data_IF_008128112424
#
_entry.id   IF_008128112424
#
_cell.length_a   1.000
_cell.length_b   1.000
_cell.length_c   1.000
_cell.angle_alpha   90.00
_cell.angle_beta   90.00
_cell.angle_gamma   90.00
#
_symmetry.space_group_name_H-M   'P 1'
#
loop_
_entity.id
_entity.type
_entity.pdbx_description
1 polymer ?
#
# COMPACT_ATOMS: atom_id res chain seq x y z
N UNK A 1 4.56 -11.87 -62.19
CA UNK A 1 4.30 -11.21 -61.08
C UNK A 1 3.96 -11.85 -59.45
N UNK A 2 4.76 -11.64 -58.44
CA UNK A 2 4.89 -12.04 -57.19
C UNK A 2 6.68 -12.76 -57.27
N UNK A 3 6.85 -11.91 -56.58
CA UNK A 3 8.17 -12.66 -55.15
C UNK A 3 8.81 -11.30 -54.74
N UNK A 4 8.15 -10.66 -54.03
CA UNK A 4 8.53 -9.46 -52.88
C UNK A 4 8.10 -9.25 -51.62
N UNK A 5 7.71 -10.36 -50.68
CA UNK A 5 7.31 -10.28 -49.48
C UNK A 5 7.82 -10.74 -48.35
N UNK A 6 9.09 -11.73 -48.25
CA UNK A 6 9.65 -12.15 -47.41
C UNK A 6 10.97 -11.51 -46.54
N UNK A 7 11.37 -9.97 -46.64
CA UNK A 7 12.56 -9.87 -46.12
C UNK A 7 12.02 -8.88 -44.99
N UNK A 8 11.37 -8.34 -44.84
CA UNK A 8 10.65 -7.05 -43.77
C UNK A 8 10.17 -7.95 -42.55
N UNK A 9 9.79 -9.09 -42.50
CA UNK A 9 8.99 -9.83 -41.44
C UNK A 9 9.98 -10.30 -40.28
N UNK A 10 11.62 -10.16 -40.94
CA UNK A 10 12.27 -10.94 -39.72
C UNK A 10 13.02 -9.47 -38.83
N UNK A 11 13.27 -9.25 -39.83
CA UNK A 11 13.81 -7.81 -39.00
C UNK A 11 13.26 -7.09 -38.24
N UNK A 12 12.10 -6.86 -38.17
CA UNK A 12 11.19 -6.45 -37.50
C UNK A 12 10.55 -7.73 -35.96
N UNK A 13 10.59 -8.57 -36.25
CA UNK A 13 10.65 -9.71 -35.25
C UNK A 13 11.74 -9.37 -34.23
N UNK A 14 12.67 -9.40 -34.69
CA UNK A 14 13.98 -8.92 -33.93
C UNK A 14 14.83 -7.74 -33.46
N UNK A 15 14.15 -7.02 -33.76
CA UNK A 15 13.75 -5.60 -33.19
C UNK A 15 12.71 -5.37 -32.30
N UNK A 16 11.63 -5.94 -32.41
CA UNK A 16 10.38 -6.01 -31.00
C UNK A 16 10.94 -6.86 -30.09
N UNK A 17 11.88 -7.98 -30.28
CA UNK A 17 12.82 -8.90 -29.25
C UNK A 17 13.54 -7.91 -28.71
N UNK A 18 14.31 -7.37 -29.11
CA UNK A 18 15.87 -6.24 -28.53
C UNK A 18 14.74 -5.44 -27.69
N UNK A 19 14.06 -4.23 -28.42
CA UNK A 19 13.18 -3.63 -27.62
C UNK A 19 12.26 -4.37 -26.30
N UNK A 20 12.03 -5.36 -26.46
CA UNK A 20 11.11 -6.25 -25.43
C UNK A 20 12.65 -6.36 -24.28
N UNK A 21 13.57 -6.48 -24.47
CA UNK A 21 14.80 -6.94 -23.27
C UNK A 21 15.25 -5.64 -23.04
N UNK A 22 15.49 -5.15 -23.65
CA UNK A 22 16.01 -3.98 -23.36
C UNK A 22 15.08 -3.39 -22.41
N UNK A 23 13.46 -3.53 -22.78
CA UNK A 23 12.53 -2.34 -21.55
C UNK A 23 12.29 -3.34 -20.12
N UNK A 24 12.66 -4.23 -20.46
CA UNK A 24 12.59 -5.16 -18.89
C UNK A 24 13.57 -5.16 -18.23
N UNK A 25 14.76 -4.86 -18.54
CA UNK A 25 15.83 -4.48 -18.37
C UNK A 25 15.81 -2.69 -17.72
N UNK A 26 15.35 -2.02 -18.10
CA UNK A 26 15.37 -1.32 -17.51
C UNK A 26 14.45 -0.86 -16.22
N UNK A 27 12.66 -1.02 -16.64
CA UNK A 27 11.99 -1.29 -15.52
C UNK A 27 12.59 -2.11 -14.58
N UNK A 28 13.01 -3.29 -14.86
CA UNK A 28 14.15 -4.19 -13.39
C UNK A 28 15.15 -3.30 -12.70
N UNK A 29 15.77 -2.57 -13.72
CA UNK A 29 16.54 -1.21 -12.72
C UNK A 29 15.92 -0.61 -12.01
N UNK A 30 14.96 -0.14 -12.56
CA UNK A 30 14.21 1.01 -11.64
C UNK A 30 13.29 0.55 -10.73
N UNK A 31 12.29 -0.28 -11.09
CA UNK A 31 11.77 -1.41 -9.96
C UNK A 31 13.06 -1.51 -8.62
N UNK A 32 13.78 -2.02 -9.20
CA UNK A 32 15.42 -2.57 -8.14
C UNK A 32 15.53 -1.48 -7.10
N UNK A 33 15.79 -0.37 -8.01
CA UNK A 33 16.28 1.08 -7.11
C UNK A 33 14.98 1.70 -6.46
N UNK A 34 13.86 1.46 -6.66
CA UNK A 34 12.55 1.94 -5.76
C UNK A 34 12.63 1.09 -4.83
N UNK A 35 12.56 -0.41 -5.10
CA UNK A 35 12.69 -1.25 -3.91
C UNK A 35 13.68 -1.65 -2.88
N UNK A 36 14.88 -1.00 -3.75
CA UNK A 36 16.03 -1.07 -2.75
C UNK A 36 15.99 0.61 -2.14
N UNK A 37 15.63 1.65 -2.48
CA UNK A 37 14.94 2.75 -1.85
C UNK A 37 14.22 2.78 -0.76
N UNK A 38 13.21 1.54 -0.79
CA UNK A 38 12.45 1.38 0.49
C UNK A 38 12.27 0.44 1.28
N UNK A 39 13.46 -0.25 0.76
CA UNK A 39 13.66 -1.61 1.93
C UNK A 39 15.24 -0.42 2.38
N UNK A 40 16.06 0.10 2.33
CA UNK A 40 16.77 1.04 2.84
C UNK A 40 16.40 2.05 3.61
N UNK A 41 15.05 2.31 3.46
CA UNK A 41 14.35 3.37 4.43
C UNK A 41 13.55 2.68 5.62
N UNK A 42 13.25 1.81 4.87
CA UNK A 42 12.15 0.85 6.41
C UNK A 42 13.45 0.10 7.33
N UNK A 43 14.88 0.08 6.92
CA UNK A 43 16.06 -1.06 7.23
C UNK A 43 16.83 0.30 8.17
N UNK A 44 16.53 1.48 8.41
CA UNK A 44 17.09 2.67 9.31
C UNK A 44 16.15 2.67 10.79
N UNK A 45 15.10 1.90 10.68
CA UNK A 45 14.06 2.37 11.84
C UNK A 45 14.16 1.54 13.39
N UNK A 46 15.04 -0.03 13.23
CA UNK A 46 15.13 -0.74 14.48
C UNK A 46 16.42 -1.18 15.16
N UNK A 47 16.52 0.21 15.91
CA UNK A 47 17.59 0.39 16.72
C UNK A 47 17.06 1.03 17.95
N UNK A 48 16.67 0.38 19.22
CA UNK A 48 16.48 0.80 20.58
C UNK A 48 14.91 0.62 20.80
N UNK A 49 14.58 -0.01 22.25
CA UNK A 49 15.44 -0.11 23.48
C UNK A 49 14.60 -1.35 23.91
N UNK A 50 15.69 -2.33 24.03
CA UNK A 50 15.35 -3.43 25.47
C UNK A 50 15.07 -2.30 27.24
N UNK A 51 13.96 -2.57 27.57
CA UNK A 51 14.15 -2.16 29.16
C UNK A 51 14.97 -3.01 29.65
N UNK A 52 16.19 -2.74 30.16
CA UNK A 52 16.84 -3.22 31.85
C UNK A 52 15.90 -3.15 32.68
N UNK A 53 15.47 -3.81 34.04
CA UNK A 53 14.86 -3.80 34.66
C UNK A 53 15.36 -2.63 35.78
N UNK A 54 14.55 -1.90 36.44
CA UNK A 54 14.76 -0.84 36.98
C UNK A 54 15.24 -1.36 38.70
N UNK A 55 15.83 -0.40 39.32
CA UNK A 55 16.36 -1.10 40.97
C UNK A 55 15.53 -0.65 41.88
N UNK A 56 15.32 -1.88 42.68
CA UNK A 56 13.74 -2.03 43.95
C UNK A 56 14.44 -0.56 44.67
N UNK A 57 13.28 -0.17 45.10
CA UNK A 57 12.80 0.57 46.29
C UNK A 57 12.13 -0.09 47.53
N UNK A 58 12.60 -0.38 48.93
CA UNK A 58 12.04 -0.47 50.14
C UNK A 58 10.80 -0.50 49.95
N UNK A 59 9.78 -1.07 50.29
CA UNK A 59 8.42 -0.62 51.12
C UNK A 59 8.26 -0.71 52.49
N UNK A 60 7.95 0.68 53.35
CA UNK A 60 7.84 0.44 54.96
C UNK A 60 6.24 0.58 54.79
N UNK A 61 5.31 -0.55 55.21
CA UNK A 61 4.24 -0.49 55.80
C UNK A 61 5.02 -2.31 56.41
N UNK A 62 4.50 -1.61 58.20
CA UNK A 62 4.37 -2.33 59.66
C UNK A 62 4.21 -1.56 60.54
N UNK A 63 2.83 -1.46 61.10
CA UNK A 63 2.18 -0.63 62.03
C UNK A 63 3.59 -0.19 63.49
N UNK A 64 2.49 0.32 64.58
CA UNK A 64 2.14 0.33 65.31
C UNK A 64 1.43 1.70 66.42
N UNK A 65 0.95 1.79 67.05
CA UNK A 65 -0.45 2.58 67.97
C UNK A 65 0.56 3.67 68.57
N UNK A 66 -0.27 4.36 68.86
CA UNK A 66 -0.28 5.43 69.84
C UNK A 66 -0.53 7.03 69.69
N UNK A 67 -1.76 7.33 70.33
CA UNK A 67 -2.48 8.63 70.38
C UNK A 67 -1.95 9.30 71.65
N UNK A 68 -2.51 10.86 72.17
CA UNK A 68 -3.56 11.68 71.15
C UNK A 68 -2.78 13.28 71.53
N UNK A 69 -3.33 13.82 70.42
CA UNK A 69 -3.32 15.42 71.19
C UNK A 69 -3.22 16.59 69.82
N UNK A 70 -4.60 17.14 69.62
CA UNK A 70 -4.64 18.75 69.74
C UNK A 70 -4.64 18.86 67.94
N UNK A 71 -5.78 19.40 67.77
CA UNK A 71 -6.03 20.70 66.94
C UNK A 71 -6.30 22.06 67.31
N UNK A 72 -6.77 22.81 66.97
CA UNK A 72 -6.16 23.80 65.93
C UNK A 72 -6.62 25.39 65.79
N UNK A 73 -5.92 26.08 65.38
CA UNK A 73 -6.24 27.77 65.13
C UNK A 73 -5.07 28.63 64.50
N UNK A 74 -4.94 29.72 64.16
CA UNK A 74 -5.83 30.50 62.83
C UNK A 74 -4.78 31.23 62.20
N UNK A 75 -5.11 32.02 61.19
CA UNK A 75 -5.15 33.71 60.93
C UNK A 75 -3.51 33.29 59.63
N UNK A 76 -4.10 34.28 58.81
CA UNK A 76 -4.83 35.24 58.33
C UNK A 76 -4.77 35.64 56.64
N UNK A 77 -6.07 36.11 55.78
CA UNK A 77 -6.08 36.52 54.62
C UNK A 77 -6.14 37.90 54.98
N UNK A 78 -6.14 38.88 53.75
CA UNK A 78 -7.20 39.55 52.98
C UNK A 78 -7.17 39.33 51.76
N UNK A 79 -8.38 39.85 51.06
CA UNK A 79 -8.42 39.95 49.53
C UNK A 79 -8.15 41.14 49.11
N UNK A 80 -8.20 41.34 48.08
CA UNK A 80 -9.35 42.53 47.71
C UNK A 80 -9.27 42.93 46.15
N UNK A 81 -10.19 42.88 44.77
CA UNK A 81 -10.76 43.88 43.76
C UNK A 81 -9.91 43.92 42.40
N UNK A 82 -11.03 43.08 41.52
CA UNK A 82 -10.39 43.49 39.82
C UNK A 82 -11.16 44.74 39.82
N UNK A 83 -10.03 45.12 38.28
CA UNK A 83 -10.38 46.58 38.31
C UNK A 83 -9.53 46.57 36.43
N UNK A 84 -10.17 46.60 35.35
CA UNK A 84 -10.13 47.66 34.17
C UNK A 84 -9.02 46.62 32.81
N UNK A 85 -9.34 46.04 32.30
CA UNK A 85 -8.68 46.11 31.06
C UNK A 85 -8.46 48.05 30.50
N UNK A 86 -7.08 48.20 30.16
CA UNK A 86 -6.81 49.29 29.82
C UNK A 86 -5.99 48.85 28.07
N UNK A 87 -6.43 49.34 27.01
CA UNK A 87 -5.59 49.47 25.62
C UNK A 87 -4.41 50.15 25.30
N UNK A 88 -3.54 49.21 25.26
CA UNK A 88 -2.01 49.73 24.84
C UNK A 88 -1.51 48.90 23.92
N UNK A 89 -0.13 48.89 22.80
CA UNK A 89 -0.11 47.92 21.47
C UNK A 89 0.63 47.16 21.48
N UNK A 90 -0.03 46.32 20.92
CA UNK A 90 0.96 44.57 20.52
C UNK A 90 2.15 45.54 20.00
N UNK A 91 3.64 45.35 19.95
CA UNK A 91 4.57 45.29 19.69
C UNK A 91 5.09 43.70 20.24
N UNK A 92 5.40 43.32 19.04
CA UNK A 92 6.37 41.63 19.77
C UNK A 92 7.65 41.97 19.45
N UNK A 93 8.48 41.67 19.99
CA UNK A 93 10.49 42.20 19.74
C UNK A 93 10.43 41.71 18.99
N UNK A 94 11.41 42.35 18.03
CA UNK A 94 12.14 41.79 16.62
C UNK A 94 13.21 41.46 16.59
N UNK A 95 13.08 39.82 17.62
CA UNK A 95 14.22 39.12 17.87
C UNK A 95 13.70 37.86 17.07
N UNK A 96 12.65 37.81 15.92
CA UNK A 96 12.67 36.62 15.01
C UNK A 96 13.04 36.80 13.45
N UNK A 97 13.47 37.64 13.09
CA UNK A 97 14.46 38.16 11.64
C UNK A 97 16.01 38.11 11.43
N UNK A 98 16.15 37.76 12.39
CA UNK A 98 17.57 37.40 12.01
C UNK A 98 18.07 36.38 11.14
N UNK A 99 18.81 36.56 9.98
CA UNK A 99 19.49 35.26 9.09
C UNK A 99 19.85 34.26 9.85
N UNK A 100 19.28 33.29 9.60
CA UNK A 100 19.93 32.03 10.39
C UNK A 100 21.47 31.41 9.48
N UNK A 101 22.53 31.81 10.12
CA UNK A 101 23.76 30.99 9.49
C UNK A 101 23.48 29.52 9.79
N UNK A 102 23.74 28.95 8.21
CA UNK A 102 23.60 27.68 8.35
C UNK A 102 24.89 27.19 9.08
N UNK A 103 24.96 26.51 9.99
CA UNK A 103 26.35 25.84 10.78
C UNK A 103 26.62 24.75 10.10
N UNK A 104 25.64 23.63 9.55
CA UNK A 104 25.66 22.41 9.26
C UNK A 104 25.53 22.07 7.42
N UNK A 105 25.67 23.18 6.84
CA UNK A 105 26.29 22.95 5.34
C UNK A 105 25.42 22.23 4.80
N UNK A 106 24.29 22.18 5.17
CA UNK A 106 23.40 20.76 4.58
C UNK A 106 23.01 21.24 3.23
N UNK A 107 22.67 20.51 2.39
CA UNK A 107 22.55 20.68 0.51
C UNK A 107 21.32 21.40 0.59
N UNK A 108 21.20 22.51 -0.45
CA UNK A 108 19.98 23.04 -0.53
C UNK A 108 19.01 22.43 -1.43
N UNK A 109 18.07 21.79 -0.30
CA UNK A 109 17.11 21.24 -0.85
C UNK A 109 15.84 21.49 -1.97
N UNK A 110 15.91 23.18 -1.74
CA UNK A 110 14.85 24.15 -2.82
C UNK A 110 15.09 23.42 -3.88
N UNK A 111 15.94 22.86 -4.86
CA UNK A 111 15.62 22.26 -6.34
C UNK A 111 14.84 20.99 -6.26
N UNK A 112 14.50 20.43 -5.38
CA UNK A 112 14.40 18.65 -5.36
C UNK A 112 12.59 18.81 -4.74
N UNK A 113 12.27 19.71 -4.16
CA UNK A 113 11.01 19.58 -3.89
C UNK A 113 9.65 20.21 -4.10
N UNK A 114 8.43 19.52 -4.18
CA UNK A 114 7.42 19.93 -5.14
C UNK A 114 6.94 22.30 -5.20
N UNK A 115 7.33 22.58 -5.99
CA UNK A 115 6.60 24.32 -6.20
C UNK A 115 5.76 24.12 -5.77
N UNK A 116 4.20 23.54 -5.70
CA UNK A 116 3.11 23.21 -4.53
C UNK A 116 3.45 23.69 -3.45
N UNK A 117 4.38 23.98 -3.16
CA UNK A 117 5.10 24.24 -1.35
C UNK A 117 5.57 25.56 -1.31
N UNK A 118 6.02 26.50 -2.83
CA UNK A 118 6.75 27.31 -2.49
C UNK A 118 5.56 28.75 -2.51
N UNK A 119 4.65 29.04 -1.67
CA UNK A 119 3.99 29.90 -1.17
C UNK A 119 4.87 30.47 -0.28
N UNK A 120 5.27 31.81 -0.76
CA UNK A 120 6.00 32.93 -0.23
C UNK A 120 5.60 33.12 1.43
N UNK A 121 6.15 32.66 2.21
CA UNK A 121 5.90 32.65 3.74
C UNK A 121 5.51 31.30 4.15
N UNK A 122 5.92 30.19 3.68
CA UNK A 122 5.49 28.59 4.43
C UNK A 122 7.31 28.68 5.31
N UNK A 123 7.17 28.61 6.43
CA UNK A 123 8.35 28.35 6.98
C UNK A 123 8.73 27.08 6.46
N UNK A 124 10.21 27.36 6.59
CA UNK A 124 11.11 25.59 6.07
C UNK A 124 10.61 24.37 6.87
N UNK A 125 10.30 24.57 8.21
CA UNK A 125 9.67 23.25 8.79
C UNK A 125 8.53 23.00 8.31
N UNK A 126 7.63 23.72 7.99
CA UNK A 126 6.09 23.35 7.55
C UNK A 126 6.45 22.66 6.26
N UNK A 127 7.35 23.07 5.04
CA UNK A 127 7.43 22.53 4.57
C UNK A 127 8.02 20.98 4.68
N UNK A 128 9.36 20.98 5.24
CA UNK A 128 9.21 19.67 6.10
C UNK A 128 8.50 18.48 6.27
N UNK A 129 7.20 19.17 7.21
CA UNK A 129 6.48 18.26 8.06
C UNK A 129 5.60 18.14 6.32
N UNK A 130 5.07 19.30 5.54
CA UNK A 130 4.32 18.86 4.44
C UNK A 130 5.22 17.45 3.71
N UNK A 131 6.31 17.42 3.39
CA UNK A 131 6.82 16.83 2.37
C UNK A 131 7.09 15.44 3.61
N UNK A 132 7.00 15.04 4.65
CA UNK A 132 6.82 13.73 5.22
C UNK A 132 5.74 13.31 5.28
N UNK A 133 4.89 14.49 5.41
CA UNK A 133 3.52 13.32 5.31
C UNK A 133 3.11 13.03 3.88
N UNK A 134 3.24 13.41 3.09
CA UNK A 134 3.29 12.94 1.53
C UNK A 134 4.46 11.78 1.36
N UNK A 135 5.18 11.79 1.36
CA UNK A 135 6.24 10.74 1.53
C UNK A 135 6.02 9.43 2.28
N UNK A 136 5.23 9.23 3.36
CA UNK A 136 4.48 9.02 4.56
C UNK A 136 3.31 7.90 3.89
N UNK A 137 2.26 8.92 3.28
CA UNK A 137 1.46 7.94 2.29
C UNK A 137 1.55 8.01 0.98
N UNK A 138 3.10 7.80 0.25
CA UNK A 138 2.96 7.15 -1.04
C UNK A 138 2.90 5.60 -1.31
N UNK A 139 3.81 5.18 0.23
CA UNK A 139 3.57 3.43 -0.16
C UNK A 139 1.84 2.74 -0.07
N UNK A 140 1.23 3.52 0.82
CA UNK A 140 -0.04 3.03 0.93
C UNK A 140 -0.91 2.95 -0.14
N UNK A 141 -0.60 4.69 -0.87
CA UNK A 141 -1.16 4.95 -2.15
C UNK A 141 -1.09 3.81 -3.44
N UNK A 142 0.28 3.36 -3.41
CA UNK A 142 0.76 2.31 -4.52
C UNK A 142 0.30 1.57 -4.28
N UNK A 143 -0.23 0.85 -2.80
CA UNK A 143 -0.64 -0.36 -2.75
C UNK A 143 -2.23 -0.47 -2.73
N UNK A 144 -2.37 0.79 -3.07
CA UNK A 144 -4.29 0.93 -2.80
C UNK A 144 -4.49 1.22 -4.30
N UNK A 145 -3.94 1.52 -5.09
CA UNK A 145 -3.92 1.88 -6.79
C UNK A 145 -3.69 1.05 -7.79
N UNK A 146 -2.72 -0.02 -7.08
CA UNK A 146 -2.02 -1.16 -8.04
C UNK A 146 -2.99 -2.19 -8.03
N UNK A 147 -2.40 -4.06 -8.38
CA UNK A 147 -2.74 -5.09 -8.65
C UNK A 147 -2.15 -5.47 -7.18
N UNK A 148 -1.44 -4.91 -6.48
CA UNK A 148 -1.06 -5.43 -5.47
C UNK A 148 -2.05 -6.28 -4.68
N UNK A 149 -2.65 -5.67 -3.62
CA UNK A 149 -3.67 -5.89 -3.08
C UNK A 149 -4.63 -7.25 -3.41
N UNK A 150 -5.06 -7.48 -4.93
CA UNK A 150 -5.25 -8.84 -4.97
C UNK A 150 -4.62 -9.85 -4.74
N UNK A 151 -3.22 -9.52 -5.27
CA UNK A 151 -1.99 -10.88 -5.19
C UNK A 151 -1.51 -11.21 -4.03
N UNK A 152 -1.64 -10.11 -2.56
CA UNK A 152 -1.03 -10.47 -1.42
C UNK A 152 -2.45 -11.27 -0.69
N UNK A 153 -3.34 -10.26 -0.87
CA UNK A 153 -5.02 -11.30 -0.43
C UNK A 153 -4.81 -12.75 -0.80
N UNK A 154 -4.85 -13.06 -2.22
CA UNK A 154 -4.85 -14.71 -3.12
C UNK A 154 -3.82 -15.33 -1.79
N UNK A 155 -2.06 -14.72 -1.92
CA UNK A 155 -1.52 -15.82 -1.25
C UNK A 155 -1.74 -15.90 0.21
N UNK A 156 -1.81 -14.86 0.79
CA UNK A 156 -2.57 -15.01 2.23
C UNK A 156 -3.46 -15.64 2.51
N UNK A 157 -4.67 -15.73 1.66
CA UNK A 157 -5.28 -16.88 1.39
C UNK A 157 -5.00 -18.59 2.06
N UNK A 158 -4.26 -18.26 0.49
CA UNK A 158 -3.68 -20.18 0.21
C UNK A 158 -2.87 -20.19 1.35
N UNK A 159 -1.77 -19.72 2.09
CA UNK A 159 -1.16 -19.83 3.09
C UNK A 159 -1.80 -20.30 4.34
N UNK A 160 -3.12 -19.83 4.42
CA UNK A 160 -3.84 -20.07 5.80
C UNK A 160 -4.79 -21.50 4.83
N UNK A 161 -5.44 -21.40 4.01
CA UNK A 161 -5.36 -22.72 3.03
C UNK A 161 -4.98 -23.83 3.66
N UNK A 162 -3.37 -23.87 3.18
CA UNK A 162 -2.11 -24.81 3.90
C UNK A 162 -2.01 -25.48 4.92
N UNK A 163 -2.75 -24.86 5.83
CA UNK A 163 -3.01 -24.58 7.47
C UNK A 163 -1.41 -24.83 8.08
N UNK A 164 -0.89 -23.65 7.54
CA UNK A 164 0.77 -23.64 8.00
C UNK A 164 1.00 -22.77 9.11
N UNK A 165 1.29 -22.83 9.78
CA UNK A 165 1.17 -21.36 11.05
C UNK A 165 2.70 -20.77 10.44
N UNK A 166 3.79 -20.91 10.37
CA UNK A 166 5.06 -19.92 9.64
C UNK A 166 5.75 -19.91 8.39
N UNK A 167 4.79 -21.04 7.37
CA UNK A 167 5.61 -20.98 6.48
C UNK A 167 4.93 -21.14 5.15
N UNK A 168 4.97 -20.31 4.04
CA UNK A 168 6.16 -18.90 4.05
C UNK A 168 5.90 -17.88 4.64
N UNK A 169 6.99 -17.44 5.12
CA UNK A 169 7.11 -15.97 6.01
C UNK A 169 6.54 -15.29 5.35
N UNK A 170 5.34 -14.23 6.10
CA UNK A 170 5.04 -13.07 5.33
C UNK A 170 5.51 -12.08 4.68
N UNK A 171 6.92 -11.83 4.97
CA UNK A 171 7.76 -11.05 4.14
C UNK A 171 7.91 -11.95 2.79
N UNK A 172 8.15 -13.23 2.15
CA UNK A 172 8.68 -14.15 1.43
C UNK A 172 7.23 -13.71 0.23
N UNK A 173 5.91 -13.46 1.20
CA UNK A 173 5.05 -13.64 0.50
C UNK A 173 4.52 -11.97 -0.22
N UNK A 174 4.94 -11.14 0.84
CA UNK A 174 4.92 -9.65 0.67
C UNK A 174 6.24 -9.47 -0.53
N UNK A 175 6.95 -9.93 -0.75
CA UNK A 175 8.42 -9.42 -1.51
C UNK A 175 7.47 -10.27 -2.84
N UNK A 176 7.14 -11.45 -3.09
CA UNK A 176 6.45 -12.09 -4.06
C UNK A 176 5.15 -11.42 -4.34
N UNK A 177 4.47 -10.58 -3.82
CA UNK A 177 3.30 -9.78 -4.38
C UNK A 177 3.85 -8.69 -4.81
N UNK A 178 4.77 -7.99 -4.54
CA UNK A 178 5.46 -6.79 -4.85
C UNK A 178 6.09 -7.41 -6.11
N UNK A 179 7.34 -8.16 -6.42
CA UNK A 179 7.72 -7.95 -7.68
C UNK A 179 6.45 -8.39 -8.49
N UNK A 180 5.51 -9.48 -8.57
CA UNK A 180 4.57 -9.54 -9.39
C UNK A 180 4.34 -8.11 -9.82
N UNK A 181 3.22 -7.37 -8.41
CA UNK A 181 2.98 -6.35 -9.49
C UNK A 181 4.00 -5.03 -9.92
N UNK A 182 5.13 -5.07 -9.56
CA UNK A 182 6.12 -4.49 -10.86
C UNK A 182 6.27 -4.87 -12.22
N UNK A 183 5.99 -6.59 -12.68
CA UNK A 183 5.98 -7.46 -13.63
C UNK A 183 4.40 -7.02 -14.23
N UNK A 184 3.69 -6.72 -13.74
CA UNK A 184 1.86 -6.76 -14.16
C UNK A 184 2.09 -5.51 -14.33
N UNK A 185 2.01 -4.04 -13.91
CA UNK A 185 2.19 -3.00 -14.11
C UNK A 185 3.31 -2.02 -15.05
N UNK A 186 4.42 -3.01 -14.96
CA UNK A 186 5.68 -2.80 -16.36
C UNK A 186 4.68 -2.03 -17.40
N UNK A 187 3.62 -2.22 -18.50
CA UNK A 187 3.61 -1.47 -19.31
C UNK A 187 2.80 -0.07 -19.12
N UNK A 188 1.95 -0.54 -17.45
CA UNK A 188 1.25 1.01 -17.32
C UNK A 188 2.34 1.96 -16.64
N UNK A 189 3.22 1.51 -15.40
CA UNK A 189 4.42 2.72 -15.70
C UNK A 189 5.44 2.61 -16.41
N UNK A 190 6.02 1.56 -17.80
CA UNK A 190 6.60 2.30 -18.70
C UNK A 190 5.77 3.63 -19.33
N UNK A 191 4.37 3.26 -19.74
CA UNK A 191 3.85 4.57 -20.39
C UNK A 191 4.30 5.81 -19.66
N UNK A 192 3.70 6.17 -18.20
CA UNK A 192 3.57 7.03 -17.42
C UNK A 192 5.40 8.11 -17.33
N UNK A 193 6.14 6.86 -17.57
CA UNK A 193 7.62 6.94 -17.46
C UNK A 193 7.89 8.04 -19.05
N UNK A 194 7.00 7.32 -19.93
CA UNK A 194 7.46 8.23 -21.39
C UNK A 194 6.85 9.27 -21.52
N UNK A 195 5.77 9.10 -21.06
CA UNK A 195 4.78 10.66 -21.66
C UNK A 195 4.57 11.52 -20.66
N UNK A 196 4.81 11.15 -18.89
CA UNK A 196 4.61 12.39 -17.82
C UNK A 196 5.92 12.52 -17.37
N UNK A 197 7.18 11.40 -16.90
CA UNK A 197 8.02 12.01 -16.12
C UNK A 197 9.12 12.32 -16.99
N UNK A 198 9.72 11.87 -18.13
CA UNK A 198 10.50 12.24 -19.00
C UNK A 198 10.03 13.62 -19.85
N UNK A 199 8.93 13.70 -19.94
CA UNK A 199 9.12 15.37 -20.24
C UNK A 199 8.81 16.43 -19.30
N UNK A 200 8.49 16.04 -17.59
CA UNK A 200 8.62 16.59 -16.75
C UNK A 200 10.46 17.06 -16.43
N UNK A 201 11.05 15.83 -16.67
CA UNK A 201 12.78 16.30 -16.17
C UNK A 201 13.33 16.98 -17.12
N UNK A 202 12.90 16.57 -18.20
CA UNK A 202 13.29 17.82 -19.48
C UNK A 202 12.79 18.99 -19.45
N UNK A 203 12.08 19.76 -18.27
CA UNK A 203 11.08 20.83 -18.27
C UNK A 203 10.74 21.31 -19.38
N UNK A 204 9.96 19.91 -20.52
CA UNK A 204 9.35 20.36 -21.70
C UNK A 204 7.51 19.96 -20.48
N UNK A 205 7.31 20.23 -19.95
CA UNK A 205 5.78 20.09 -19.48
C UNK A 205 5.97 20.48 -18.22
N UNK A 206 4.80 21.23 -17.19
CA UNK A 206 4.56 21.95 -15.81
C UNK A 206 4.54 20.34 -15.06
N UNK A 207 4.53 20.73 -13.86
CA UNK A 207 4.75 19.85 -12.98
C UNK A 207 2.97 19.32 -12.89
N UNK A 208 1.94 20.13 -12.74
CA UNK A 208 0.71 19.79 -12.69
C UNK A 208 0.06 18.92 -13.65
N UNK A 209 0.59 19.47 -15.13
CA UNK A 209 0.12 18.43 -16.46
C UNK A 209 0.47 17.10 -16.23
N UNK A 210 2.18 16.86 -16.06
CA UNK A 210 2.55 15.82 -15.55
C UNK A 210 2.05 14.87 -14.40
N UNK A 211 1.27 15.61 -13.55
CA UNK A 211 0.81 14.68 -12.77
C UNK A 211 -0.65 14.42 -12.78
N UNK A 212 -1.45 15.03 -14.04
CA UNK A 212 -2.75 14.55 -14.60
C UNK A 212 -2.92 13.62 -15.48
N UNK A 213 -1.00 13.76 -16.63
CA UNK A 213 -1.06 12.40 -17.56
C UNK A 213 -1.10 11.33 -16.87
N UNK A 214 -0.13 11.28 -15.75
CA UNK A 214 0.09 10.26 -15.06
C UNK A 214 -1.67 9.66 -14.28
N UNK A 215 -1.75 10.29 -13.48
CA UNK A 215 -3.17 9.60 -12.97
C UNK A 215 -3.92 9.60 -13.72
N UNK A 216 -4.02 10.14 -15.09
CA UNK A 216 -5.00 9.49 -16.61
C UNK A 216 -4.78 7.57 -16.38
N UNK A 217 -3.57 7.67 -16.59
CA UNK A 217 -2.50 5.92 -16.83
C UNK A 217 -3.38 5.28 -16.13
N UNK A 218 -3.06 5.88 -14.96
CA UNK A 218 -3.48 4.99 -13.51
C UNK A 218 -5.28 5.01 -13.51
N UNK A 219 -5.63 5.35 -13.52
CA UNK A 219 -7.48 5.76 -14.17
C UNK A 219 -7.88 4.73 -15.07
N UNK A 220 -7.30 4.74 -16.11
CA UNK A 220 -7.23 3.65 -17.03
C UNK A 220 -7.29 2.49 -17.02
N UNK A 221 -6.20 2.00 -15.94
CA UNK A 221 -5.61 0.92 -15.75
C UNK A 221 -6.91 0.61 -14.54
N UNK A 222 -7.11 1.22 -13.79
CA UNK A 222 -8.16 0.73 -12.38
C UNK A 222 -9.27 1.03 -13.52
N UNK A 223 -10.11 1.34 -14.50
CA UNK A 223 -11.16 1.13 -15.27
C UNK A 223 -11.51 0.02 -15.94
N UNK A 224 -10.11 -0.43 -16.75
CA UNK A 224 -10.27 -1.87 -17.45
C UNK A 224 -9.90 -2.73 -16.47
N UNK A 225 -9.40 -2.99 -14.82
CA UNK A 225 -9.54 -3.77 -14.38
C UNK A 225 -10.41 -4.35 -14.01
N UNK A 226 -11.83 -3.28 -13.43
CA UNK A 226 -12.87 -3.60 -12.69
C UNK A 226 -14.06 -4.13 -14.04
N UNK A 227 -13.72 -3.25 -15.10
CA UNK A 227 -14.30 -3.59 -16.60
C UNK A 227 -14.44 -5.52 -16.40
N UNK A 228 -13.22 -5.70 -16.90
CA UNK A 228 -12.37 -7.18 -16.82
C UNK A 228 -13.08 -7.73 -15.60
N UNK A 229 -12.83 -7.56 -14.45
CA UNK A 229 -13.72 -8.60 -13.52
C UNK A 229 -15.45 -8.46 -13.44
N UNK A 230 -15.77 -7.94 -14.59
CA UNK A 230 -17.18 -7.76 -14.59
C UNK A 230 -17.64 -6.97 -13.31
N UNK A 231 -17.21 -6.15 -13.26
CA UNK A 231 -17.69 -5.45 -11.65
C UNK A 231 -17.65 -3.89 -11.75
N UNK A 232 -18.88 -3.59 -12.95
CA UNK A 232 -18.97 -2.16 -13.07
C UNK A 232 -20.35 -1.74 -12.43
N UNK A 233 -21.00 -2.97 -11.00
CA UNK A 233 -22.08 -2.39 -10.17
C UNK A 233 -21.14 -1.63 -9.32
N UNK A 234 -19.94 -2.08 -8.88
CA UNK A 234 -19.08 -0.97 -7.84
C UNK A 234 -18.52 -0.08 -8.23
N UNK A 235 -18.69 0.60 -9.18
CA UNK A 235 -18.80 1.88 -10.11
C UNK A 235 -20.34 2.65 -9.60
N UNK A 236 -21.36 1.78 -9.92
CA UNK A 236 -22.68 2.81 -10.06
C UNK A 236 -23.10 3.13 -8.45
N UNK A 237 -22.34 1.83 -7.56
CA UNK A 237 -22.49 2.44 -6.15
C UNK A 237 -22.00 3.12 -5.50
N UNK A 238 -20.68 3.67 -5.99
CA UNK A 238 -20.09 5.02 -5.09
C UNK A 238 -20.76 6.01 -6.38
N UNK A 239 -21.01 5.97 -7.43
CA UNK A 239 -22.06 7.13 -8.01
C UNK A 239 -23.14 7.22 -7.01
N UNK A 240 -23.77 6.58 -6.97
CA UNK A 240 -25.05 6.94 -6.76
C UNK A 240 -25.34 7.64 -5.48
N UNK A 241 -24.14 6.52 -4.57
CA UNK A 241 -23.68 7.71 -3.03
C UNK A 241 -23.38 8.67 -3.11
N UNK A 242 -22.46 9.27 -4.53
CA UNK A 242 -22.07 10.40 -4.58
C UNK A 242 -22.90 11.63 -4.77
N UNK A 243 -24.05 11.38 -5.39
CA UNK A 243 -24.86 12.04 -6.47
C UNK A 243 -26.11 11.79 -5.52
N UNK A 244 -25.95 10.89 -4.59
CA UNK A 244 -27.56 11.25 -4.26
C UNK A 244 -28.45 11.05 -4.37
N UNK A 245 -28.35 9.93 -5.94
CA UNK A 245 -29.85 9.77 -6.92
C UNK A 245 -29.21 8.84 -7.47
N UNK A 246 -30.44 7.18 -7.70
CA UNK A 246 -30.14 6.54 -8.58
C UNK A 246 -29.98 6.90 -9.73
N UNK A 247 -28.58 6.39 -10.52
CA UNK A 247 -27.99 6.23 -11.73
C UNK A 247 -29.77 5.15 -12.68
N UNK A 248 -29.96 5.81 -13.58
CA UNK A 248 -30.41 5.17 -14.73
C UNK A 248 -29.67 3.58 -14.72
N UNK A 249 -30.18 2.67 -14.71
CA UNK A 249 -29.66 1.22 -14.74
C UNK A 249 -29.33 0.85 -16.44
N UNK A 250 -28.04 0.77 -16.93
CA UNK A 250 -27.60 0.50 -18.05
C UNK A 250 -26.91 1.68 -19.04
N UNK A 251 -26.30 2.51 -18.54
CA UNK A 251 -25.71 3.65 -19.03
C UNK A 251 -24.20 2.88 -19.21
N UNK A 252 -23.94 2.97 -20.47
CA UNK A 252 -22.43 2.67 -20.83
C UNK A 252 -21.68 3.62 -20.00
N UNK A 253 -20.71 3.52 -18.87
CA UNK A 253 -20.00 3.52 -18.12
C UNK A 253 -18.52 4.04 -19.48
N UNK A 254 -18.68 5.44 -19.78
CA UNK A 254 -16.94 6.12 -20.31
C UNK A 254 -16.32 6.35 -18.81
N UNK A 255 -15.29 6.25 -19.31
CA UNK A 255 -13.87 6.96 -18.36
C UNK A 255 -14.09 7.84 -18.11
N UNK A 256 -14.09 9.04 -18.94
CA UNK A 256 -14.32 10.38 -18.78
C UNK A 256 -15.35 10.83 -17.56
N UNK A 257 -16.32 10.17 -17.33
CA UNK A 257 -17.43 10.00 -16.75
C UNK A 257 -17.40 10.10 -15.32
N UNK A 258 -16.44 9.31 -14.52
CA UNK A 258 -16.30 8.64 -13.22
C UNK A 258 -14.91 9.73 -12.88
N UNK A 259 -15.46 10.25 -11.67
CA UNK A 259 -14.51 10.93 -10.67
C UNK A 259 -13.42 10.10 -10.15
N UNK A 260 -12.71 10.50 -9.99
CA UNK A 260 -11.56 9.69 -9.61
C UNK A 260 -11.87 9.26 -7.72
N UNK A 261 -12.12 10.25 -6.82
CA UNK A 261 -12.80 9.83 -5.81
C UNK A 261 -13.92 8.88 -5.33
N UNK A 262 -14.46 8.51 -6.71
CA UNK A 262 -15.42 7.51 -6.41
C UNK A 262 -15.16 6.27 -7.10
N UNK A 263 -13.73 6.10 -8.52
CA UNK A 263 -12.94 5.29 -9.17
C UNK A 263 -12.31 4.32 -7.91
N UNK A 264 -11.53 5.17 -7.53
CA UNK A 264 -10.11 4.64 -6.26
C UNK A 264 -11.21 3.37 -5.33
N UNK A 265 -12.02 4.35 -4.70
CA UNK A 265 -12.96 2.98 -3.58
C UNK A 265 -13.25 1.78 -4.46
N UNK A 266 -14.03 2.12 -5.70
CA UNK A 266 -14.49 1.17 -6.61
C UNK A 266 -13.90 0.46 -7.10
N UNK A 267 -12.16 0.60 -7.53
CA UNK A 267 -11.26 0.03 -7.51
C UNK A 267 -11.03 -1.50 -6.43
N UNK A 268 -10.70 -0.59 -5.29
CA UNK A 268 -10.46 -1.78 -4.15
C UNK A 268 -11.51 -2.59 -4.34
N UNK A 269 -12.70 -2.16 -4.24
CA UNK A 269 -14.04 -3.10 -3.49
C UNK A 269 -13.55 -4.38 -4.46
N UNK A 270 -13.35 -3.99 -5.95
CA UNK A 270 -13.98 -5.25 -7.20
C UNK A 270 -12.19 -5.75 -7.06
N UNK A 271 -11.03 -5.26 -6.00
CA UNK A 271 -10.16 -5.90 -6.28
C UNK A 271 -10.20 -7.27 -4.97
N UNK A 272 -10.84 -6.77 -4.13
CA UNK A 272 -10.93 -7.15 -2.59
C UNK A 272 -11.89 -8.11 -3.25
N UNK A 273 -13.42 -8.45 -3.95
CA UNK A 273 -14.03 -9.32 -4.46
C UNK A 273 -13.71 -10.28 -5.03
N UNK A 274 -12.59 -10.02 -5.65
CA UNK A 274 -12.27 -10.83 -6.99
C UNK A 274 -11.06 -11.39 -6.33
N UNK A 275 -10.24 -11.09 -5.43
CA UNK A 275 -9.02 -11.71 -4.44
C UNK A 275 -9.85 -12.75 -3.39
N UNK A 276 -10.92 -12.42 -2.84
CA UNK A 276 -11.75 -13.47 -1.92
C UNK A 276 -12.20 -14.34 -3.18
N UNK A 277 -13.06 -14.20 -4.03
CA UNK A 277 -13.74 -15.25 -5.17
C UNK A 277 -12.29 -16.06 -5.23
N UNK A 278 -11.05 -15.65 -5.44
CA UNK A 278 -9.98 -16.65 -6.14
C UNK A 278 -9.39 -17.38 -5.02
N UNK A 279 -9.13 -16.88 -3.76
CA UNK A 279 -9.01 -17.26 -2.56
C UNK A 279 -9.76 -18.38 -2.14
N UNK A 280 -11.57 -17.97 -2.14
CA UNK A 280 -12.22 -19.51 -1.99
C UNK A 280 -11.98 -20.22 -2.96
N UNK A 281 -11.74 -20.47 -4.29
CA UNK A 281 -11.41 -21.39 -5.14
C UNK A 281 -10.24 -22.35 -4.96
N UNK A 282 -9.36 -21.34 -4.58
CA UNK A 282 -8.01 -22.14 -4.08
C UNK A 282 -8.10 -22.99 -2.66
N UNK A 283 -8.96 -22.55 -1.54
CA UNK A 283 -9.31 -22.96 -0.56
C UNK A 283 -9.86 -24.35 -0.46
N UNK A 284 -10.92 -24.63 -1.37
CA UNK A 284 -12.08 -25.71 -1.90
C UNK A 284 -11.50 -26.96 -1.46
N UNK A 285 -10.27 -27.41 -2.51
CA UNK A 285 -9.82 -28.54 -2.42
C UNK A 285 -8.80 -29.29 -0.82
N UNK A 286 -8.67 -27.76 -0.12
CA UNK A 286 -8.01 -28.21 0.83
C UNK A 286 -9.00 -28.42 1.99
N UNK A 287 -10.04 -27.92 1.94
CA UNK A 287 -11.47 -28.21 2.83
C UNK A 287 -11.66 -29.33 2.87
N UNK A 288 -12.18 -29.80 1.64
CA UNK A 288 -12.72 -31.67 1.34
C UNK A 288 -11.42 -32.41 1.97
N UNK A 289 -9.85 -32.13 1.77
CA UNK A 289 -9.32 -33.00 2.63
C UNK A 289 -9.55 -32.66 3.88
N UNK A 290 -9.44 -31.49 4.59
CA UNK A 290 -10.08 -31.73 6.46
C UNK A 290 -10.90 -31.96 6.50
N UNK A 291 -12.18 -32.23 5.58
CA UNK A 291 -13.27 -33.15 6.00
C UNK A 291 -13.68 -34.34 5.72
N UNK A 292 -12.76 -34.94 4.96
CA UNK A 292 -12.46 -36.35 4.68
C UNK A 292 -11.72 -36.87 5.62
N UNK A 293 -10.33 -36.23 5.92
CA UNK A 293 -9.53 -36.48 7.51
C UNK A 293 -9.95 -36.92 8.60
N UNK A 294 -11.14 -35.77 9.01
CA UNK A 294 -12.22 -35.43 10.19
C UNK A 294 -12.66 -36.59 10.12
N UNK A 295 -13.54 -37.05 9.08
CA UNK A 295 -14.75 -37.86 9.07
C UNK A 295 -13.89 -39.86 9.34
N UNK A 296 -12.78 -39.67 8.79
CA UNK A 296 -12.04 -40.82 9.08
C UNK A 296 -11.45 -40.98 10.58
N UNK A 297 -11.12 -40.12 11.26
CA UNK A 297 -10.41 -40.13 12.40
C UNK A 297 -11.21 -39.98 13.68
N UNK A 298 -12.41 -39.67 12.99
CA UNK A 298 -13.92 -39.95 13.90
C UNK A 298 -14.19 -41.11 14.06
N UNK A 299 -14.24 -41.85 12.79
CA UNK A 299 -14.43 -43.67 13.11
C UNK A 299 -13.50 -44.77 13.39
N UNK A 300 -12.16 -43.93 13.54
CA UNK A 300 -11.41 -44.53 13.99
C UNK A 300 -11.16 -44.67 15.77
N UNK A 301 -12.42 -43.82 16.26
CA UNK A 301 -12.48 -43.10 17.49
C UNK A 301 -11.46 -42.33 18.37
N UNK A 302 -10.44 -42.01 17.35
CA UNK A 302 -9.68 -40.84 17.94
C UNK A 302 -10.00 -39.20 17.97
N UNK A 303 -11.55 -39.17 18.70
CA UNK A 303 -11.81 -37.81 19.07
C UNK A 303 -10.68 -36.78 19.52
N UNK A 304 -9.89 -37.10 20.44
CA UNK A 304 -9.20 -36.12 21.28
C UNK A 304 -7.82 -35.10 20.17
N UNK A 305 -7.47 -36.15 19.30
CA UNK A 305 -6.19 -35.23 18.09
C UNK A 305 -7.20 -34.72 17.17
N UNK A 306 -6.79 -33.29 17.30
CA UNK A 306 -6.61 -32.28 16.20
C UNK A 306 -7.10 -33.08 14.75
N UNK A 307 -8.07 -33.10 13.71
CA UNK A 307 -7.97 -33.42 12.66
C UNK A 307 -6.60 -33.00 11.47
N UNK A 308 -6.81 -31.62 11.91
CA UNK A 308 -5.79 -30.53 11.57
C UNK A 308 -4.22 -30.94 11.45
N UNK A 309 -3.85 -31.80 12.18
CA UNK A 309 -3.00 -32.13 12.15
C UNK A 309 -2.07 -32.96 11.29
N UNK A 310 -3.28 -33.98 10.88
CA UNK A 310 -3.11 -35.08 10.29
C UNK A 310 -3.38 -35.09 9.12
N UNK A 311 -3.85 -33.83 8.51
CA UNK A 311 -4.31 -33.06 6.87
C UNK A 311 -3.28 -32.40 6.61
N UNK A 312 -2.73 -31.63 7.30
CA UNK A 312 -1.26 -30.94 6.87
C UNK A 312 -0.06 -31.29 6.05
N UNK A 313 0.06 -32.57 6.43
CA UNK A 313 1.34 -33.61 5.78
C UNK A 313 0.56 -33.68 4.09
N UNK A 314 -0.78 -34.37 4.23
CA UNK A 314 -1.22 -35.04 3.04
C UNK A 314 -1.59 -33.64 2.09
N UNK A 315 -2.21 -32.09 2.61
CA UNK A 315 -2.39 -30.83 1.87
C UNK A 315 -1.18 -30.50 0.97
N UNK A 316 0.08 -30.48 1.99
CA UNK A 316 1.40 -30.44 1.31
C UNK A 316 2.09 -31.18 0.58
N UNK A 317 1.87 -32.29 0.72
CA UNK A 317 2.23 -33.21 -0.47
C UNK A 317 1.64 -33.04 -2.00
N UNK A 318 0.15 -32.78 -1.64
CA UNK A 318 -0.33 -32.39 -2.61
C UNK A 318 -0.41 -31.56 -3.32
N UNK A 319 -0.36 -30.44 -2.73
CA UNK A 319 0.04 -28.74 -3.07
C UNK A 319 1.71 -28.44 -3.93
N UNK A 320 2.90 -29.11 -3.43
CA UNK A 320 3.92 -29.76 -4.25
C UNK A 320 3.82 -30.54 -5.26
N UNK A 321 3.23 -32.21 -5.10
CA UNK A 321 2.75 -32.66 -6.86
C UNK A 321 2.11 -31.99 -7.68
N UNK A 322 1.26 -30.95 -7.30
CA UNK A 322 0.15 -30.31 -8.27
C UNK A 322 1.06 -29.05 -8.74
N UNK A 323 2.37 -28.62 -8.21
CA UNK A 323 2.95 -27.52 -8.34
C UNK A 323 2.52 -26.33 -8.47
N UNK A 324 1.90 -26.42 -7.16
CA UNK A 324 0.84 -25.17 -6.94
C UNK A 324 1.37 -24.28 -6.52
N UNK A 325 2.53 -24.17 -6.88
CA UNK A 325 3.06 -22.01 -6.40
C UNK A 325 3.11 -21.57 -7.78
N UNK A 326 3.79 -22.57 -8.51
CA UNK A 326 3.57 -22.24 -10.27
C UNK A 326 2.12 -21.80 -10.91
N UNK A 327 0.99 -22.81 -9.98
CA UNK A 327 -0.62 -22.69 -10.77
C UNK A 327 -1.46 -21.60 -10.35
N UNK A 328 -0.22 -21.11 -8.89
CA UNK A 328 -1.37 -19.86 -8.02
C UNK A 328 -0.72 -18.76 -9.21
N UNK A 329 0.62 -18.68 -9.21
CA UNK A 329 1.20 -17.68 -9.91
C UNK A 329 -0.03 -17.26 -11.07
N UNK A 330 0.35 -18.35 -11.70
CA UNK A 330 -0.04 -18.43 -13.47
C UNK A 330 -1.38 -17.54 -13.55
N UNK A 331 -1.95 -18.34 -12.28
CA UNK A 331 -3.62 -17.65 -12.50
C UNK A 331 -3.78 -16.64 -12.22
N UNK A 332 -2.72 -15.62 -11.01
CA UNK A 332 -2.90 -15.03 -10.93
C UNK A 332 -2.22 -13.60 -12.21
N UNK A 333 -1.37 -13.61 -12.48
CA UNK A 333 -0.89 -13.29 -13.50
C UNK A 333 -2.09 -13.64 -15.27
N UNK A 334 -2.31 -14.40 -15.28
CA UNK A 334 -3.76 -14.40 -16.57
C UNK A 334 -4.79 -13.49 -15.57
N UNK A 335 -4.98 -13.75 -14.67
CA UNK A 335 -6.28 -12.27 -13.65
C UNK A 335 -5.73 -11.42 -14.24
N UNK A 336 -4.68 -10.54 -14.49
CA UNK A 336 -4.38 -9.52 -14.90
C UNK A 336 -4.30 -9.12 -16.72
N UNK A 337 -3.93 -10.27 -17.50
CA UNK A 337 -3.35 -10.11 -18.65
C UNK A 337 -4.85 -11.06 -19.62
N UNK A 338 -4.80 -10.30 -20.73
CA UNK A 338 -6.07 -9.88 -21.95
C UNK A 338 -5.21 -11.50 -22.78
N UNK A 339 -4.67 -12.54 -21.88
CA UNK A 339 -4.80 -14.00 -22.67
C UNK A 339 -5.68 -15.18 -22.98
N UNK A 340 -7.04 -14.37 -22.19
CA UNK A 340 -8.15 -15.63 -22.05
C UNK A 340 -9.42 -14.76 -23.45
N UNK A 341 -9.02 -13.75 -23.81
CA UNK A 341 -9.66 -13.41 -25.54
C UNK A 341 -9.76 -14.28 -26.28
N UNK A 342 -8.54 -15.18 -26.53
CA UNK A 342 -7.93 -15.32 -28.13
C UNK A 342 -7.65 -16.94 -27.67
N UNK A 343 -8.72 -18.12 -27.22
CA UNK A 343 -8.81 -18.97 -27.86
C UNK A 343 -10.30 -19.76 -27.84
#
# INVERSE_FOLDING_TARGET
>A
MREHGGSRSVADRTAAGFAVRAATGVAVRVALRVALIAVCAAGAGTAFGQSAPGPTAPSPFTGDRGGPGQTPAATSAPANTATSLTSGPSSLPSAFNAPIDNPLNVPDVRGVLPKAVDREGMGISLQILVLMTVLTLVPSILIMTTCFARILIVLALLRQALSTPQLPPSQVILGLALFMTLLIMGPTLGRINREALQPYLNQNMPQLTAMEIGADHMRKFMFAQIERNGNHEDIYLFQEYAAGKAMPVGQTLVLNDVPTTTLIPAFILSELKTAFIMGFRIYLPFLVIDMVIATILISMGMMMLPPVLISLPFKILLFVIADGWRLIVQTLMYSFDNLGAVT
#
